data_IF_885778532297
#
_entry.id   IF_885778532297
#
_cell.length_a   1.000
_cell.length_b   1.000
_cell.length_c   1.000
_cell.angle_alpha   90.00
_cell.angle_beta   90.00
_cell.angle_gamma   90.00
#
_symmetry.space_group_name_H-M   'P 1'
#
loop_
_entity.id
_entity.type
_entity.pdbx_description
1 polymer ?
#
# COMPACT_ATOMS: atom_id res chain seq x y z
N UNK A 1 -17.38 -113.89 -63.67
CA UNK A 1 -16.33 -114.34 -64.92
C UNK A 1 -15.28 -114.92 -63.93
N UNK A 2 -15.24 -116.68 -63.48
CA UNK A 2 -14.53 -117.49 -62.88
C UNK A 2 -13.26 -117.20 -62.73
N UNK A 3 -12.16 -116.53 -62.23
CA UNK A 3 -10.99 -116.47 -61.73
C UNK A 3 -10.09 -117.68 -62.25
N UNK A 4 -9.29 -117.35 -62.83
CA UNK A 4 -8.32 -118.61 -63.38
C UNK A 4 -7.81 -118.52 -62.31
N UNK A 5 -7.34 -120.02 -61.41
CA UNK A 5 -6.48 -120.46 -60.49
C UNK A 5 -5.12 -120.18 -60.77
N UNK A 6 -4.15 -119.56 -60.34
CA UNK A 6 -2.70 -119.23 -60.17
C UNK A 6 -2.40 -120.48 -59.58
N UNK A 7 -1.17 -121.41 -59.80
CA UNK A 7 -0.58 -122.31 -59.13
C UNK A 7 0.36 -121.15 -57.97
N UNK A 8 0.23 -121.64 -56.83
CA UNK A 8 0.96 -121.46 -55.39
C UNK A 8 2.53 -121.58 -55.96
N UNK A 9 2.87 -120.34 -54.95
CA UNK A 9 4.67 -120.28 -55.51
C UNK A 9 5.13 -121.55 -55.06
N UNK A 10 5.74 -122.46 -55.88
CA UNK A 10 6.68 -123.64 -55.90
C UNK A 10 6.09 -125.25 -56.54
N UNK A 11 4.86 -124.85 -57.08
CA UNK A 11 4.05 -125.90 -57.87
C UNK A 11 4.91 -125.68 -58.99
N UNK A 12 5.12 -127.07 -59.43
CA UNK A 12 5.90 -127.62 -61.00
C UNK A 12 5.52 -127.10 -62.18
N UNK A 13 6.20 -126.24 -62.93
CA UNK A 13 5.34 -125.46 -64.04
C UNK A 13 5.72 -126.45 -65.24
N UNK A 14 6.82 -127.57 -64.67
CA UNK A 14 7.51 -128.22 -66.18
C UNK A 14 8.48 -128.73 -65.81
N UNK A 15 9.42 -129.81 -66.41
CA UNK A 15 10.96 -129.97 -66.41
C UNK A 15 11.61 -129.77 -67.53
N UNK A 16 12.52 -129.31 -67.69
CA UNK A 16 13.60 -128.78 -68.63
C UNK A 16 15.11 -129.24 -68.30
N UNK A 17 15.52 -130.20 -69.09
CA UNK A 17 17.00 -130.85 -69.26
C UNK A 17 16.73 -131.36 -67.63
N UNK A 18 15.89 -132.00 -67.00
CA UNK A 18 15.94 -132.76 -66.26
C UNK A 18 16.04 -132.09 -64.80
N UNK A 19 15.54 -130.29 -64.75
CA UNK A 19 15.58 -129.67 -63.79
C UNK A 19 13.93 -129.46 -63.68
N UNK A 20 13.38 -128.90 -62.80
CA UNK A 20 11.86 -128.38 -62.16
C UNK A 20 12.29 -126.81 -62.32
N UNK A 21 10.94 -126.20 -63.63
CA UNK A 21 10.85 -125.01 -63.60
C UNK A 21 10.03 -124.19 -62.51
N UNK A 22 9.96 -123.40 -61.62
CA UNK A 22 8.98 -123.01 -60.78
C UNK A 22 8.70 -121.59 -60.69
N UNK A 23 7.55 -121.59 -60.41
CA UNK A 23 7.09 -119.96 -60.07
C UNK A 23 7.88 -118.69 -59.44
N UNK A 24 8.59 -118.05 -59.65
CA UNK A 24 9.32 -117.16 -57.99
C UNK A 24 7.79 -116.81 -57.34
N UNK A 25 8.35 -116.57 -55.99
CA UNK A 25 7.46 -115.60 -55.21
C UNK A 25 7.16 -114.36 -55.55
N UNK A 26 8.53 -113.44 -56.49
CA UNK A 26 8.77 -112.22 -57.16
C UNK A 26 7.36 -111.88 -58.20
N UNK A 27 6.95 -112.93 -59.27
CA UNK A 27 6.21 -113.25 -60.16
C UNK A 27 4.68 -113.19 -59.84
N UNK A 28 4.40 -114.45 -58.42
CA UNK A 28 2.96 -114.26 -58.06
C UNK A 28 2.65 -113.30 -57.55
N UNK A 29 3.28 -112.35 -56.36
CA UNK A 29 3.63 -110.91 -56.16
C UNK A 29 2.74 -109.97 -57.24
N UNK A 30 3.46 -110.07 -58.57
CA UNK A 30 2.97 -109.13 -59.65
C UNK A 30 1.72 -109.55 -59.80
N UNK A 31 1.67 -111.00 -60.15
CA UNK A 31 0.09 -110.90 -60.53
C UNK A 31 -0.76 -111.11 -59.75
N UNK A 32 -0.64 -111.06 -58.08
CA UNK A 32 -1.60 -110.91 -57.24
C UNK A 32 -2.03 -109.71 -57.10
N UNK A 33 -1.10 -108.44 -57.09
CA UNK A 33 -1.31 -106.94 -57.19
C UNK A 33 -2.00 -106.55 -59.08
N UNK A 34 -1.92 -106.92 -59.90
CA UNK A 34 -2.35 -107.37 -60.98
C UNK A 34 -4.14 -107.55 -60.83
N UNK A 35 -4.20 -108.82 -60.28
CA UNK A 35 -5.46 -109.33 -59.85
C UNK A 35 -6.46 -108.30 -58.75
N UNK A 36 -5.63 -107.81 -57.75
CA UNK A 36 -5.83 -107.14 -56.41
C UNK A 36 -6.70 -105.61 -57.73
N UNK A 37 -5.50 -104.93 -58.82
CA UNK A 37 -6.37 -103.69 -59.30
C UNK A 37 -7.21 -104.34 -60.54
N UNK A 38 -7.60 -105.88 -60.77
CA UNK A 38 -8.61 -105.78 -61.60
C UNK A 38 -9.85 -105.98 -60.82
N UNK A 39 -9.64 -106.62 -59.87
CA UNK A 39 -10.99 -107.09 -58.57
C UNK A 39 -11.43 -105.89 -57.98
N UNK A 40 -12.87 -105.32 -58.50
CA UNK A 40 -13.66 -104.06 -57.38
C UNK A 40 -13.04 -103.69 -56.54
N UNK A 41 -12.95 -102.51 -56.75
CA UNK A 41 -12.55 -101.51 -55.22
C UNK A 41 -11.96 -100.25 -55.36
N UNK A 42 -12.36 -99.40 -55.56
CA UNK A 42 -11.36 -97.87 -56.05
C UNK A 42 -10.70 -97.40 -54.86
N UNK A 43 -9.61 -97.22 -55.50
CA UNK A 43 -8.20 -96.58 -54.87
C UNK A 43 -9.07 -95.09 -54.19
N UNK A 44 -9.23 -94.58 -53.00
CA UNK A 44 -10.04 -93.25 -52.71
C UNK A 44 -8.66 -91.82 -52.54
N UNK A 45 -7.32 -92.52 -53.39
CA UNK A 45 -6.50 -91.52 -53.57
C UNK A 45 -6.38 -90.77 -54.80
N UNK A 46 -7.44 -90.90 -55.50
CA UNK A 46 -7.01 -90.37 -56.85
C UNK A 46 -7.61 -88.38 -57.05
N UNK A 47 -7.75 -87.95 -55.98
CA UNK A 47 -8.51 -86.37 -56.29
C UNK A 47 -7.74 -85.37 -55.92
N UNK A 48 -6.88 -86.10 -54.59
CA UNK A 48 -6.65 -84.60 -53.36
C UNK A 48 -5.22 -84.89 -53.47
N UNK A 49 -4.38 -83.84 -53.58
CA UNK A 49 -2.95 -83.77 -52.72
C UNK A 49 -2.35 -83.92 -51.68
N UNK A 50 -2.77 -85.90 -50.90
CA UNK A 50 -2.41 -86.18 -49.60
C UNK A 50 -0.88 -86.13 -49.90
N UNK A 51 -0.11 -85.44 -48.40
CA UNK A 51 0.81 -85.47 -48.40
C UNK A 51 1.21 -87.29 -47.27
N UNK A 52 1.74 -87.94 -48.21
CA UNK A 52 2.33 -89.63 -48.02
C UNK A 52 3.49 -89.03 -46.54
N UNK A 53 3.61 -89.39 -45.56
CA UNK A 53 4.37 -89.84 -44.75
C UNK A 53 5.20 -91.08 -44.08
N UNK A 54 5.89 -91.66 -44.93
CA UNK A 54 6.53 -92.88 -44.78
C UNK A 54 7.93 -92.80 -43.85
N UNK A 55 8.04 -93.83 -43.57
CA UNK A 55 9.45 -94.18 -43.00
C UNK A 55 10.35 -95.81 -42.96
N UNK A 56 10.17 -95.40 -44.77
CA UNK A 56 10.75 -96.66 -45.41
C UNK A 56 11.68 -96.66 -46.58
N UNK A 57 12.61 -96.83 -46.69
CA UNK A 57 13.79 -96.59 -47.30
C UNK A 57 13.83 -96.92 -48.95
N UNK A 58 12.61 -97.64 -49.19
CA UNK A 58 12.40 -97.64 -50.44
C UNK A 58 11.53 -97.18 -51.74
N UNK A 59 11.13 -95.88 -51.74
CA UNK A 59 10.47 -95.45 -52.88
C UNK A 59 11.42 -94.46 -53.24
N UNK A 60 11.94 -94.03 -54.31
CA UNK A 60 12.72 -93.51 -55.52
C UNK A 60 12.54 -92.01 -55.28
N UNK A 61 11.57 -91.71 -54.76
CA UNK A 61 11.14 -89.94 -54.53
C UNK A 61 10.26 -89.46 -53.85
N UNK A 62 10.16 -90.22 -52.51
CA UNK A 62 9.07 -89.71 -51.41
C UNK A 62 10.22 -88.46 -51.04
N UNK A 63 9.38 -87.50 -50.53
CA UNK A 63 9.70 -86.24 -50.10
C UNK A 63 10.05 -86.56 -48.43
N UNK A 64 10.67 -86.80 -47.59
CA UNK A 64 11.01 -86.75 -46.12
C UNK A 64 10.58 -85.79 -45.80
N UNK A 65 9.48 -85.25 -45.47
CA UNK A 65 9.27 -84.02 -44.32
C UNK A 65 10.27 -84.17 -42.88
N UNK A 66 11.32 -83.91 -43.05
CA UNK A 66 12.39 -84.11 -41.89
C UNK A 66 11.92 -82.76 -41.37
N UNK A 67 11.80 -81.90 -40.31
CA UNK A 67 11.84 -80.91 -39.58
C UNK A 67 13.38 -80.30 -39.52
N UNK A 68 13.84 -79.24 -40.24
CA UNK A 68 14.88 -79.32 -40.48
C UNK A 68 14.82 -78.45 -38.61
N UNK A 69 16.21 -78.92 -38.17
CA UNK A 69 16.36 -78.87 -36.64
C UNK A 69 15.29 -77.94 -35.93
N UNK A 70 14.15 -77.60 -35.04
CA UNK A 70 13.58 -76.71 -34.27
C UNK A 70 12.81 -75.88 -34.18
N UNK A 71 11.78 -75.53 -35.35
CA UNK A 71 10.87 -75.03 -35.70
C UNK A 71 9.66 -75.34 -36.26
N UNK A 72 9.86 -76.22 -36.66
CA UNK A 72 7.92 -77.16 -36.81
C UNK A 72 7.94 -78.52 -36.14
N UNK A 73 7.19 -78.85 -35.53
CA UNK A 73 6.68 -79.75 -34.72
C UNK A 73 5.42 -80.64 -35.63
N UNK A 74 5.69 -81.99 -35.61
CA UNK A 74 4.81 -82.55 -35.96
C UNK A 74 4.84 -84.40 -35.34
N UNK A 75 2.99 -84.24 -34.82
CA UNK A 75 2.79 -85.50 -34.15
C UNK A 75 1.70 -86.43 -34.78
N UNK A 76 2.40 -87.65 -35.36
CA UNK A 76 1.30 -88.84 -35.78
C UNK A 76 0.59 -89.22 -34.75
N UNK A 77 -0.91 -89.25 -34.92
CA UNK A 77 -1.74 -89.38 -34.21
C UNK A 77 -1.91 -91.02 -34.05
N UNK A 78 -1.46 -91.79 -35.35
CA UNK A 78 -1.76 -92.72 -35.36
C UNK A 78 -2.65 -93.05 -36.30
N UNK A 79 -3.40 -94.61 -36.95
CA UNK A 79 -4.15 -95.07 -37.68
C UNK A 79 -5.54 -94.12 -37.29
N UNK A 80 -6.54 -93.42 -37.83
CA UNK A 80 -7.43 -92.56 -37.77
C UNK A 80 -7.44 -91.69 -36.77
N UNK A 81 -6.29 -90.81 -36.39
CA UNK A 81 -5.99 -90.54 -35.96
C UNK A 81 -5.20 -89.05 -36.49
N UNK A 82 -5.12 -87.49 -36.16
CA UNK A 82 -5.11 -86.25 -36.74
C UNK A 82 -3.58 -86.62 -36.70
N UNK A 83 -2.73 -86.03 -38.04
CA UNK A 83 -1.61 -85.56 -37.93
C UNK A 83 -1.04 -84.34 -37.93
N UNK A 84 -1.10 -83.58 -36.27
CA UNK A 84 -0.76 -82.24 -35.73
C UNK A 84 0.67 -81.41 -36.38
N UNK A 85 0.84 -80.70 -37.31
CA UNK A 85 1.13 -79.80 -38.14
C UNK A 85 1.52 -78.69 -36.59
N UNK A 86 2.23 -78.08 -36.41
CA UNK A 86 2.49 -77.01 -35.30
C UNK A 86 4.01 -76.09 -35.51
N UNK A 87 3.94 -75.38 -34.87
CA UNK A 87 5.09 -74.43 -34.45
C UNK A 87 6.26 -75.14 -33.18
N UNK A 88 7.23 -75.35 -33.20
CA UNK A 88 7.84 -75.48 -32.27
C UNK A 88 7.77 -74.19 -30.89
N UNK A 89 7.91 -74.60 -29.72
CA UNK A 89 8.16 -73.69 -28.62
C UNK A 89 9.17 -72.82 -28.85
N UNK A 90 8.63 -71.40 -28.25
CA UNK A 90 10.24 -70.18 -28.46
C UNK A 90 10.74 -70.35 -26.67
N UNK A 91 11.85 -69.89 -26.13
CA UNK A 91 11.89 -69.52 -25.24
C UNK A 91 11.46 -68.82 -24.73
N UNK A 92 10.53 -68.04 -25.27
CA UNK A 92 9.30 -67.01 -24.73
C UNK A 92 8.12 -67.42 -24.18
N UNK A 93 7.72 -67.09 -22.83
CA UNK A 93 6.78 -67.46 -21.51
C UNK A 93 5.74 -66.34 -22.11
N UNK A 94 4.71 -66.83 -22.71
CA UNK A 94 3.40 -66.46 -22.93
C UNK A 94 2.98 -65.62 -21.66
N UNK A 95 3.00 -64.28 -22.18
CA UNK A 95 2.77 -63.18 -20.60
C UNK A 95 2.26 -62.10 -21.76
N UNK A 96 1.54 -60.89 -21.16
CA UNK A 96 1.76 -59.64 -21.41
C UNK A 96 3.35 -58.85 -21.67
N UNK A 97 4.14 -58.42 -22.13
CA UNK A 97 5.24 -57.57 -21.99
C UNK A 97 4.87 -56.23 -22.60
N UNK A 98 5.39 -55.39 -21.50
CA UNK A 98 5.01 -53.92 -21.59
C UNK A 98 4.01 -53.15 -20.77
N UNK A 99 4.62 -51.77 -20.30
CA UNK A 99 3.40 -51.35 -19.14
C UNK A 99 3.78 -50.30 -19.07
N UNK A 100 3.10 -48.91 -18.61
CA UNK A 100 3.11 -47.48 -18.68
C UNK A 100 4.68 -46.97 -18.00
N UNK A 101 5.34 -48.35 -17.62
CA UNK A 101 6.57 -47.85 -17.15
C UNK A 101 8.20 -48.41 -17.68
N UNK A 102 7.41 -49.77 -18.92
CA UNK A 102 8.47 -50.76 -19.71
C UNK A 102 8.36 -51.01 -20.74
N UNK A 103 9.08 -51.10 -21.92
CA UNK A 103 8.86 -50.99 -22.89
C UNK A 103 9.22 -52.78 -23.29
N UNK A 104 8.43 -53.29 -24.36
CA UNK A 104 9.02 -54.77 -25.12
C UNK A 104 10.51 -55.15 -25.47
N UNK A 105 11.54 -55.15 -25.40
CA UNK A 105 12.83 -55.48 -25.87
C UNK A 105 12.62 -57.18 -26.00
N UNK A 106 12.48 -57.48 -27.60
CA UNK A 106 12.48 -59.06 -28.35
C UNK A 106 13.27 -59.14 -28.75
N UNK A 107 14.16 -60.49 -29.40
CA UNK A 107 15.05 -61.00 -30.25
C UNK A 107 14.03 -61.59 -31.28
N UNK A 108 14.56 -61.43 -32.55
CA UNK A 108 13.62 -62.24 -33.68
C UNK A 108 15.10 -63.29 -34.50
N UNK A 109 14.65 -64.91 -34.51
CA UNK A 109 15.46 -65.42 -35.28
C UNK A 109 15.49 -65.08 -36.39
N UNK A 110 16.22 -65.54 -37.59
CA UNK A 110 16.56 -65.23 -39.30
C UNK A 110 15.08 -65.87 -39.44
N UNK A 111 14.43 -66.30 -39.12
CA UNK A 111 12.96 -66.57 -39.47
C UNK A 111 11.92 -65.50 -39.14
N UNK A 112 12.43 -65.06 -38.15
CA UNK A 112 10.96 -63.78 -37.64
C UNK A 112 10.61 -64.67 -36.30
N UNK A 113 10.98 -65.46 -35.67
CA UNK A 113 10.15 -65.82 -34.49
C UNK A 113 10.33 -65.49 -33.41
N UNK A 114 9.97 -65.01 -32.88
CA UNK A 114 10.52 -64.01 -31.35
C UNK A 114 11.18 -64.99 -30.64
N UNK A 115 12.02 -64.93 -30.03
CA UNK A 115 13.35 -65.90 -29.53
C UNK A 115 13.34 -65.63 -28.20
N UNK A 116 13.47 -64.51 -27.51
CA UNK A 116 13.35 -63.69 -26.15
C UNK A 116 12.35 -62.89 -26.44
N UNK A 117 11.91 -62.52 -25.39
CA UNK A 117 11.03 -61.13 -24.61
C UNK A 117 11.34 -60.62 -23.36
N UNK A 118 11.59 -59.46 -22.97
CA UNK A 118 11.84 -58.77 -21.75
C UNK A 118 11.54 -57.40 -21.78
N UNK A 119 10.68 -57.28 -20.82
CA UNK A 119 10.28 -55.42 -19.89
C UNK A 119 11.60 -55.14 -19.71
N UNK A 120 12.06 -53.93 -20.74
CA UNK A 120 13.31 -52.63 -20.58
C UNK A 120 12.53 -51.80 -20.01
N UNK A 121 13.12 -50.99 -18.65
CA UNK A 121 12.17 -49.55 -18.36
C UNK A 121 12.46 -48.68 -18.90
N UNK A 122 11.62 -47.74 -18.91
CA UNK A 122 11.51 -46.16 -19.31
C UNK A 122 12.61 -45.76 -19.16
N UNK A 123 13.98 -45.02 -19.61
CA UNK A 123 14.77 -44.56 -19.22
C UNK A 123 14.42 -43.14 -20.06
N UNK A 124 13.92 -42.12 -20.10
CA UNK A 124 13.98 -40.58 -20.29
C UNK A 124 15.18 -39.74 -20.08
N UNK A 125 16.38 -39.37 -20.98
CA UNK A 125 17.21 -38.49 -20.58
C UNK A 125 16.25 -37.03 -20.30
N UNK A 126 16.99 -36.64 -19.26
CA UNK A 126 16.55 -35.19 -18.86
C UNK A 126 16.63 -34.13 -20.03
N UNK A 127 17.49 -34.50 -21.43
CA UNK A 127 17.80 -33.41 -22.13
C UNK A 127 16.73 -33.51 -23.27
N UNK A 128 16.30 -34.96 -23.27
CA UNK A 128 14.89 -35.26 -24.11
C UNK A 128 13.62 -34.52 -23.49
N UNK A 129 13.44 -33.94 -22.63
CA UNK A 129 12.22 -33.40 -21.90
C UNK A 129 12.55 -32.02 -22.40
N UNK A 130 12.04 -31.31 -23.43
CA UNK A 130 11.60 -30.33 -23.98
C UNK A 130 10.93 -29.56 -23.11
N UNK A 131 11.11 -28.61 -21.79
CA UNK A 131 10.07 -27.84 -21.53
C UNK A 131 9.94 -26.16 -22.03
N UNK A 132 9.26 -25.32 -21.37
CA UNK A 132 9.16 -24.06 -21.90
C UNK A 132 9.97 -23.56 -20.19
N UNK A 133 10.58 -21.72 -21.18
CA UNK A 133 10.99 -21.02 -19.83
C UNK A 133 10.63 -20.28 -19.18
N UNK A 134 10.71 -20.49 -17.86
CA UNK A 134 10.22 -19.71 -16.84
C UNK A 134 10.56 -18.04 -17.24
N UNK A 135 9.28 -17.53 -17.96
CA UNK A 135 9.79 -16.05 -18.08
C UNK A 135 9.17 -15.07 -17.39
N UNK A 136 10.03 -13.90 -16.89
CA UNK A 136 9.28 -13.05 -16.03
C UNK A 136 8.73 -11.64 -16.98
N UNK A 137 7.58 -11.08 -16.52
CA UNK A 137 7.70 -9.45 -16.76
C UNK A 137 7.75 -8.84 -15.89
N UNK A 138 8.89 -7.81 -15.34
CA UNK A 138 8.59 -6.78 -14.15
C UNK A 138 7.82 -5.81 -14.90
N UNK A 139 6.82 -5.12 -13.58
CA UNK A 139 6.52 -3.70 -13.79
C UNK A 139 7.62 -2.78 -13.31
N UNK A 140 6.95 -1.87 -13.51
CA UNK A 140 7.55 -0.42 -12.55
C UNK A 140 8.05 -0.48 -11.18
N UNK A 141 7.04 -1.08 -10.70
CA UNK A 141 7.12 -0.92 -9.40
C UNK A 141 7.69 -2.80 -8.30
N UNK A 142 7.56 -3.54 -9.25
CA UNK A 142 8.15 -5.12 -8.62
C UNK A 142 8.71 -5.59 -9.61
N UNK A 143 10.22 -6.05 -9.33
CA UNK A 143 10.88 -6.83 -9.64
C UNK A 143 11.11 -8.21 -9.30
N UNK A 144 10.72 -9.23 -10.23
CA UNK A 144 11.44 -10.98 -9.91
C UNK A 144 12.92 -11.27 -10.28
N UNK A 145 13.58 -11.76 -9.37
CA UNK A 145 14.74 -11.93 -9.71
C UNK A 145 14.61 -13.72 -9.84
N UNK A 146 14.81 -13.84 -10.90
CA UNK A 146 15.36 -15.73 -11.09
C UNK A 146 16.48 -15.76 -11.36
N UNK A 147 16.74 -17.07 -10.31
CA UNK A 147 18.13 -17.63 -9.92
C UNK A 147 18.22 -18.81 -10.65
N UNK A 148 19.64 -19.35 -10.74
CA UNK A 148 19.43 -20.55 -11.82
C UNK A 148 19.83 -20.62 -13.15
N UNK A 149 19.20 -21.64 -13.75
CA UNK A 149 18.81 -22.09 -15.23
C UNK A 149 17.09 -21.89 -15.62
N UNK A 150 16.66 -20.56 -15.34
CA UNK A 150 15.25 -20.99 -15.47
C UNK A 150 14.41 -21.38 -17.33
N UNK A 151 15.60 -21.45 -18.07
CA UNK A 151 15.36 -22.05 -19.18
C UNK A 151 15.24 -23.86 -19.08
N UNK A 152 13.48 -24.51 -19.97
CA UNK A 152 13.51 -25.34 -19.71
C UNK A 152 12.77 -25.75 -18.09
N UNK A 153 12.66 -25.16 -17.35
CA UNK A 153 12.28 -24.89 -16.09
C UNK A 153 10.34 -25.66 -15.72
N UNK A 154 10.21 -25.36 -16.80
CA UNK A 154 8.47 -25.67 -16.82
C UNK A 154 7.96 -26.56 -17.56
N UNK A 155 7.09 -27.90 -17.61
CA UNK A 155 6.64 -28.80 -18.61
C UNK A 155 5.47 -28.58 -19.28
N UNK A 156 4.81 -27.07 -18.73
CA UNK A 156 4.14 -25.95 -19.79
C UNK A 156 3.89 -24.37 -18.88
N UNK A 157 3.95 -23.84 -19.83
CA UNK A 157 3.95 -22.39 -19.62
C UNK A 157 3.13 -21.75 -18.73
N UNK A 158 3.14 -20.85 -17.88
CA UNK A 158 2.25 -20.72 -16.76
C UNK A 158 2.76 -19.37 -16.30
N UNK A 159 1.97 -18.54 -16.48
CA UNK A 159 1.89 -16.76 -15.88
C UNK A 159 1.69 -16.53 -14.38
N UNK A 160 3.12 -15.74 -13.58
CA UNK A 160 2.62 -15.52 -12.63
C UNK A 160 2.27 -13.90 -12.59
N UNK A 161 1.24 -13.41 -12.35
CA UNK A 161 1.03 -11.78 -11.90
C UNK A 161 1.35 -11.85 -10.32
N UNK A 162 2.45 -10.99 -9.95
CA UNK A 162 3.10 -10.17 -9.35
C UNK A 162 2.58 -8.70 -8.89
N UNK A 163 2.09 -8.62 -7.49
CA UNK A 163 1.58 -7.40 -7.34
C UNK A 163 1.74 -7.23 -5.35
N UNK A 164 1.80 -5.96 -5.30
CA UNK A 164 1.32 -5.72 -3.65
C UNK A 164 -0.47 -5.77 -3.36
N UNK A 165 -0.54 -7.05 -2.88
CA UNK A 165 -1.98 -6.48 -2.38
C UNK A 165 -1.98 -5.88 -0.37
N UNK A 166 -2.79 -4.41 -0.73
CA UNK A 166 -2.91 -3.72 0.03
C UNK A 166 -1.87 -2.24 0.55
N UNK A 167 -0.99 -2.22 1.45
CA UNK A 167 -0.52 -0.95 1.72
C UNK A 167 1.75 -1.44 1.24
N UNK A 168 2.07 -0.41 0.69
CA UNK A 168 3.66 -0.23 0.68
C UNK A 168 4.38 -0.16 1.49
N UNK A 169 5.39 -0.69 2.76
CA UNK A 169 5.69 -0.22 3.85
C UNK A 169 6.58 0.60 3.86
N UNK A 170 6.92 1.99 4.20
CA UNK A 170 7.80 2.86 4.39
C UNK A 170 9.30 2.78 3.64
N UNK A 171 9.68 1.75 4.52
CA UNK A 171 10.80 1.48 4.10
C UNK A 171 11.15 1.01 3.06
N UNK A 172 10.02 0.61 2.25
CA UNK A 172 10.33 0.41 0.78
C UNK A 172 9.85 1.29 0.16
N UNK A 173 9.43 2.62 0.91
CA UNK A 173 9.55 3.63 -0.44
C UNK A 173 7.63 3.74 -0.71
N UNK A 174 6.84 3.30 0.01
CA UNK A 174 5.50 3.44 0.46
C UNK A 174 5.41 4.32 1.67
N UNK A 175 4.15 4.22 2.28
CA UNK A 175 3.78 5.04 3.03
C UNK A 175 2.88 4.50 4.46
N UNK A 176 3.23 3.38 4.00
CA UNK A 176 2.45 2.19 5.34
C UNK A 176 0.91 2.58 5.31
N UNK A 177 0.22 3.79 4.65
CA UNK A 177 -1.41 4.01 5.26
C UNK A 177 -2.03 3.21 4.04
N UNK A 178 -3.44 2.92 4.77
CA UNK A 178 -4.26 2.33 3.58
C UNK A 178 -5.89 3.37 3.43
N UNK A 179 -5.34 4.55 4.36
CA UNK A 179 -6.35 5.97 3.96
C UNK A 179 -5.94 7.21 4.62
N UNK A 180 -6.32 7.96 4.04
CA UNK A 180 -6.18 9.19 4.31
C UNK A 180 -7.56 10.03 4.36
N UNK A 181 -7.94 11.38 4.42
CA UNK A 181 -8.55 11.97 4.51
C UNK A 181 -8.24 13.20 3.76
N UNK A 182 -8.90 13.67 2.82
CA UNK A 182 -8.92 15.47 1.94
C UNK A 182 -8.37 16.30 3.72
N UNK A 183 -7.07 17.14 3.55
CA UNK A 183 -6.60 17.77 3.97
C UNK A 183 -5.62 17.59 5.04
N UNK A 184 -5.23 15.85 5.10
CA UNK A 184 -4.34 15.46 6.61
C UNK A 184 -3.38 15.70 6.23
N UNK A 185 -2.07 15.53 6.72
CA UNK A 185 -1.20 15.82 7.08
C UNK A 185 -0.31 14.66 6.86
N UNK A 186 0.98 14.28 5.90
CA UNK A 186 1.40 12.92 6.36
C UNK A 186 3.53 13.42 6.58
N UNK A 187 3.53 12.87 8.05
CA UNK A 187 4.72 13.39 7.73
C UNK A 187 5.16 12.00 8.61
N UNK A 188 7.03 12.22 8.95
CA UNK A 188 7.85 11.37 9.25
C UNK A 188 7.74 11.25 11.29
N UNK A 189 7.28 10.43 11.53
CA UNK A 189 7.24 10.13 13.08
C UNK A 189 8.85 10.11 13.61
N UNK A 190 9.33 8.79 12.54
CA UNK A 190 10.55 9.30 13.20
C UNK A 190 11.64 8.07 11.48
N UNK A 191 12.98 8.14 11.52
CA UNK A 191 13.66 8.03 10.42
C UNK A 191 12.73 6.54 9.39
N UNK A 192 12.16 5.70 9.93
CA UNK A 192 11.35 4.15 9.48
C UNK A 192 9.90 4.74 9.29
N UNK A 193 9.30 5.66 10.19
CA UNK A 193 7.45 5.41 10.25
C UNK A 193 7.62 7.01 9.53
N UNK A 194 6.09 6.74 8.53
CA UNK A 194 5.15 7.66 8.59
C UNK A 194 3.86 7.66 9.35
N UNK A 195 3.52 9.31 9.67
CA UNK A 195 2.45 8.94 10.73
C UNK A 195 1.47 10.21 9.99
N UNK A 196 0.08 9.98 9.86
CA UNK A 196 -0.56 11.12 10.01
C UNK A 196 -1.18 12.08 10.95
N UNK A 197 -1.20 13.11 10.60
CA UNK A 197 -1.33 14.22 11.43
C UNK A 197 -2.90 14.62 10.61
N UNK A 198 -4.43 14.17 11.55
CA UNK A 198 -5.39 14.70 10.92
C UNK A 198 -5.84 16.61 10.63
N UNK A 199 -6.60 16.48 9.22
CA UNK A 199 -6.70 18.83 8.96
C UNK A 199 -6.59 19.49 10.52
N UNK A 200 -7.08 18.86 11.48
CA UNK A 200 -7.00 19.63 12.94
C UNK A 200 -8.46 20.30 12.90
N UNK A 201 -9.04 21.44 13.28
CA UNK A 201 -9.97 21.92 13.71
C UNK A 201 -9.67 23.50 13.61
N UNK A 202 -10.92 23.82 12.67
CA UNK A 202 -11.14 25.50 12.30
C UNK A 202 -10.30 26.52 12.81
N UNK A 203 -9.09 27.38 12.23
CA UNK A 203 -8.69 28.26 13.02
C UNK A 203 -7.21 27.72 13.48
N UNK A 204 -6.62 26.32 13.33
CA UNK A 204 -5.61 25.63 13.88
C UNK A 204 -4.60 26.50 12.35
N UNK A 205 -3.12 26.01 13.14
CA UNK A 205 -1.76 26.58 12.67
C UNK A 205 -1.22 25.47 13.15
N UNK A 206 -0.75 25.45 11.90
CA UNK A 206 0.74 24.25 11.64
C UNK A 206 1.38 24.60 12.13
N UNK A 207 2.50 23.95 13.35
CA UNK A 207 3.62 24.25 14.27
C UNK A 207 4.35 23.47 14.14
N UNK A 208 5.82 23.38 14.36
CA UNK A 208 7.26 22.43 14.72
C UNK A 208 7.05 22.19 16.66
N UNK A 209 7.14 21.46 17.38
CA UNK A 209 7.66 22.11 18.69
C UNK A 209 8.70 21.46 19.03
N UNK A 210 9.83 21.04 17.91
CA UNK A 210 10.68 20.50 18.21
C UNK A 210 11.15 19.22 17.81
N UNK A 211 10.10 18.74 17.75
CA UNK A 211 10.18 16.79 17.69
C UNK A 211 9.01 16.42 16.67
N UNK A 212 8.11 16.93 16.40
CA UNK A 212 6.99 16.82 14.98
C UNK A 212 6.04 17.83 14.98
N UNK A 213 5.35 17.67 13.73
CA UNK A 213 4.53 18.73 13.37
C UNK A 213 3.64 18.52 14.45
N UNK A 214 2.35 19.56 14.85
CA UNK A 214 1.29 19.99 15.55
C UNK A 214 0.39 20.54 15.30
N UNK A 215 -0.69 21.29 15.56
CA UNK A 215 -1.78 22.05 15.32
C UNK A 215 -1.91 22.76 16.30
N UNK A 216 -1.68 24.13 16.47
CA UNK A 216 -1.74 24.87 17.50
C UNK A 216 -3.12 25.63 17.48
N UNK A 217 -3.82 25.55 17.95
CA UNK A 217 -5.07 27.10 18.12
C UNK A 217 -4.66 28.28 17.95
N UNK A 218 -5.31 28.76 16.94
CA UNK A 218 -4.98 30.75 17.09
C UNK A 218 -5.68 31.01 17.82
N UNK A 219 -5.37 31.84 18.79
CA UNK A 219 -5.46 32.62 19.87
C UNK A 219 -6.49 33.52 20.19
N UNK A 220 -6.39 34.24 19.17
CA UNK A 220 -6.93 35.72 18.58
C UNK A 220 -8.22 35.63 17.11
N UNK A 221 -8.70 36.21 17.79
CA UNK A 221 -10.12 36.44 16.43
C UNK A 221 -9.25 37.40 15.43
N UNK A 222 -7.44 37.52 15.14
CA UNK A 222 -7.27 38.14 13.77
C UNK A 222 -6.17 37.39 13.14
N UNK A 223 -5.37 37.62 12.12
CA UNK A 223 -4.61 36.43 11.58
C UNK A 223 -3.29 36.14 12.50
N UNK A 224 -3.16 35.25 12.21
CA UNK A 224 -1.76 35.06 13.33
C UNK A 224 -0.44 35.75 12.77
N UNK A 225 0.09 36.70 14.03
CA UNK A 225 0.95 37.80 13.45
C UNK A 225 2.22 36.83 14.19
N UNK A 226 2.73 36.01 12.94
CA UNK A 226 4.13 35.19 13.01
C UNK A 226 5.20 36.07 12.53
N UNK A 227 4.93 37.24 13.26
CA UNK A 227 6.53 38.25 12.92
C UNK A 227 7.15 38.50 13.67
N UNK A 228 8.19 38.42 13.83
CA UNK A 228 9.50 39.05 14.56
C UNK A 228 9.22 40.89 14.73
N UNK A 229 8.83 41.30 13.49
CA UNK A 229 8.62 42.43 13.65
C UNK A 229 7.18 42.95 12.74
N UNK A 230 5.66 42.73 14.02
CA UNK A 230 4.35 42.60 13.97
C UNK A 230 4.35 44.03 12.79
N UNK A 231 3.74 44.31 11.70
CA UNK A 231 3.04 45.63 11.20
C UNK A 231 1.50 45.90 11.06
N UNK A 232 1.08 46.63 11.50
CA UNK A 232 -0.73 46.58 11.91
C UNK A 232 -1.05 47.70 10.45
N UNK A 233 -1.60 47.52 9.73
CA UNK A 233 -2.22 48.29 8.80
C UNK A 233 -3.11 49.46 9.54
N UNK A 234 -4.05 48.68 10.85
CA UNK A 234 -4.90 49.80 11.42
C UNK A 234 -4.25 50.26 13.16
N UNK A 235 -5.20 50.12 13.66
CA UNK A 235 -4.01 50.47 14.89
C UNK A 235 -4.61 48.79 16.20
N UNK A 236 -4.21 48.93 17.03
CA UNK A 236 -3.77 47.72 18.15
C UNK A 236 -5.02 48.47 19.21
N UNK A 237 -5.75 47.05 19.26
CA UNK A 237 -6.34 47.38 20.82
C UNK A 237 -5.76 46.74 21.66
N UNK A 238 -6.13 47.42 22.87
CA UNK A 238 -5.08 46.82 24.05
C UNK A 238 -6.20 46.24 25.35
N UNK A 239 -6.12 45.40 26.01
CA UNK A 239 -7.05 44.96 26.69
C UNK A 239 -8.34 44.47 26.39
N UNK A 240 -9.86 45.21 26.72
CA UNK A 240 -10.87 45.53 25.94
C UNK A 240 -10.79 46.15 25.15
N UNK A 241 -10.46 47.16 24.87
CA UNK A 241 -10.35 48.30 23.54
C UNK A 241 -10.74 47.56 21.91
N UNK A 242 -11.72 48.01 21.45
CA UNK A 242 -11.85 48.02 20.19
C UNK A 242 -10.99 48.69 19.49
N UNK A 243 -9.88 48.70 18.70
CA UNK A 243 -9.28 49.01 18.12
C UNK A 243 -9.93 49.93 16.95
N UNK A 244 -9.45 50.87 16.91
CA UNK A 244 -9.73 52.52 15.46
C UNK A 244 -10.10 51.98 14.25
N UNK A 245 -10.94 52.32 13.94
CA UNK A 245 -11.45 51.93 12.74
C UNK A 245 -10.36 52.32 11.75
N UNK A 246 -9.87 53.66 12.12
CA UNK A 246 -8.92 54.52 11.63
C UNK A 246 -7.51 54.81 11.94
N UNK A 247 -6.64 55.57 11.12
CA UNK A 247 -5.48 55.73 11.55
C UNK A 247 -4.91 54.95 12.15
N UNK A 248 -3.35 54.41 12.43
CA UNK A 248 -2.26 53.74 12.88
C UNK A 248 -1.97 54.03 14.13
N UNK A 249 -2.13 53.39 14.99
CA UNK A 249 -1.80 53.69 17.07
C UNK A 249 -2.23 52.77 17.65
N UNK A 250 -2.73 52.54 18.96
CA UNK A 250 -2.48 51.88 20.25
C UNK A 250 -3.58 52.57 20.73
N UNK A 251 -5.12 51.80 20.43
CA UNK A 251 -6.06 52.05 21.43
C UNK A 251 -6.73 51.48 22.92
N UNK A 252 -6.95 52.25 23.50
CA UNK A 252 -7.22 51.93 25.17
C UNK A 252 -8.48 52.22 25.38
N UNK A 253 -9.12 51.15 25.99
CA UNK A 253 -10.67 51.01 25.96
C UNK A 253 -11.24 52.42 27.06
N UNK A 254 -12.36 52.91 27.03
CA UNK A 254 -12.83 53.95 27.10
C UNK A 254 -13.57 53.86 28.77
N UNK A 255 -13.23 53.20 29.39
CA UNK A 255 -12.99 52.68 30.60
C UNK A 255 -11.49 52.48 31.26
N UNK A 256 -11.05 53.21 32.10
CA UNK A 256 -9.67 52.30 32.78
C UNK A 256 -9.51 51.01 32.79
N UNK A 257 -8.38 50.49 32.50
CA UNK A 257 -8.07 48.99 32.78
C UNK A 257 -6.74 49.12 33.95
N UNK A 258 -7.25 49.73 34.99
CA UNK A 258 -6.21 50.29 35.97
C UNK A 258 -5.19 48.73 36.15
N UNK A 259 -3.37 49.01 35.99
CA UNK A 259 -2.79 48.47 36.43
C UNK A 259 -2.37 48.23 37.89
N UNK A 260 -1.63 47.70 38.52
CA UNK A 260 -0.85 47.95 39.58
C UNK A 260 0.96 48.00 39.27
N UNK A 261 0.94 47.35 38.16
CA UNK A 261 2.50 47.44 38.05
C UNK A 261 2.86 48.41 37.31
N UNK A 262 4.23 49.25 37.95
CA UNK A 262 4.36 50.93 37.73
C UNK A 262 5.14 50.78 35.99
N UNK A 263 5.52 49.48 35.60
CA UNK A 263 5.83 49.45 33.94
C UNK A 263 4.93 49.06 33.23
N UNK A 264 3.40 49.10 33.09
CA UNK A 264 2.23 48.58 32.49
C UNK A 264 1.50 50.64 32.65
N UNK A 265 1.82 50.71 31.19
CA UNK A 265 0.93 51.58 30.50
C UNK A 265 -0.55 51.25 30.51
N UNK A 266 -1.56 52.14 31.40
CA UNK A 266 -2.46 51.07 31.46
C UNK A 266 -3.37 51.88 30.81
N UNK A 267 -3.59 53.43 30.88
CA UNK A 267 -4.53 54.22 30.67
C UNK A 267 -4.24 55.18 29.79
N UNK A 268 -5.43 55.53 28.93
CA UNK A 268 -4.88 56.41 28.48
C UNK A 268 -6.43 57.01 28.01
N UNK A 269 -6.70 58.62 28.53
CA UNK A 269 -8.02 59.45 28.65
C UNK A 269 -7.93 60.75 28.52
N UNK A 270 -8.51 61.75 27.22
CA UNK A 270 -8.60 63.08 26.70
C UNK A 270 -10.22 63.31 27.07
N UNK A 271 -9.92 64.41 27.92
CA UNK A 271 -11.85 64.89 28.29
C UNK A 271 -12.06 66.22 28.72
N UNK A 272 -13.01 66.51 28.78
CA UNK A 272 -13.63 67.56 29.61
C UNK A 272 -14.01 67.29 30.88
N UNK A 273 -13.50 68.52 31.87
CA UNK A 273 -14.52 68.58 33.41
C UNK A 273 -14.65 70.14 33.41
N UNK A 274 -16.00 70.08 34.75
CA UNK A 274 -16.49 71.36 35.06
C UNK A 274 -16.20 71.24 36.51
N UNK A 275 -15.30 71.96 36.74
CA UNK A 275 -14.32 72.44 38.16
C UNK A 275 -15.87 73.37 38.77
N UNK A 276 -15.85 72.82 39.55
CA UNK A 276 -16.62 73.66 40.98
C UNK A 276 -15.43 75.23 41.59
N UNK A 277 -15.92 76.20 41.30
CA UNK A 277 -14.76 76.62 41.68
C UNK A 277 -15.47 77.79 42.89
N UNK A 278 -14.62 77.88 43.90
CA UNK A 278 -14.88 78.57 44.64
C UNK A 278 -13.49 80.11 45.67
N UNK A 279 -13.83 80.49 46.48
CA UNK A 279 -12.76 81.50 47.01
C UNK A 279 -12.54 81.12 48.26
N UNK A 280 -11.04 81.18 48.73
CA UNK A 280 -10.29 80.73 50.09
C UNK A 280 -11.40 81.40 51.52
N UNK A 281 -11.62 82.50 51.15
CA UNK A 281 -12.59 82.78 51.80
C UNK A 281 -13.87 83.91 51.45
N UNK A 282 -14.78 84.18 51.81
CA UNK A 282 -16.07 85.05 51.20
C UNK A 282 -16.66 84.07 50.36
N UNK A 283 -17.38 84.25 49.38
CA UNK A 283 -18.28 84.02 48.43
C UNK A 283 -18.08 84.39 46.70
N UNK A 284 -18.22 83.78 45.73
CA UNK A 284 -18.28 84.26 44.39
C UNK A 284 -19.04 84.07 44.33
N UNK A 285 -20.24 85.60 43.88
CA UNK A 285 -21.24 85.59 43.42
C UNK A 285 -21.92 84.84 41.62
N UNK A 286 -20.81 84.92 40.77
CA UNK A 286 -21.00 84.36 39.56
C UNK A 286 -20.06 84.07 38.87
N UNK A 287 -19.65 82.85 39.02
CA UNK A 287 -18.52 82.05 38.72
C UNK A 287 -18.73 80.82 37.38
N UNK A 288 -17.92 80.48 36.13
CA UNK A 288 -17.84 79.75 35.85
C UNK A 288 -16.72 79.07 35.40
N UNK A 289 -16.60 78.16 35.50
CA UNK A 289 -15.14 77.25 34.79
C UNK A 289 -15.03 76.08 34.33
N UNK A 290 -14.33 76.05 33.08
CA UNK A 290 -14.01 74.64 32.38
C UNK A 290 -12.66 74.67 31.98
N UNK A 291 -12.96 73.03 31.57
CA UNK A 291 -11.33 72.81 32.02
C UNK A 291 -11.00 71.34 30.57
N UNK A 292 -10.16 70.90 30.06
CA UNK A 292 -10.07 69.79 29.55
C UNK A 292 -8.63 69.08 29.87
N UNK A 293 -8.18 67.97 29.77
CA UNK A 293 -7.43 66.95 30.55
C UNK A 293 -6.99 66.54 29.61
N UNK A 294 -5.65 65.40 29.40
CA UNK A 294 -5.08 64.52 29.18
C UNK A 294 -4.80 63.22 30.05
N UNK A 295 -4.97 62.37 30.36
CA UNK A 295 -4.29 61.15 31.22
C UNK A 295 -3.24 60.23 30.98
N UNK A 296 -2.70 59.79 30.83
CA UNK A 296 -1.28 59.10 30.17
C UNK A 296 -0.95 58.90 31.58
N UNK A 297 -1.35 56.97 32.04
CA UNK A 297 -1.39 56.41 33.09
C UNK A 297 -1.64 56.64 34.39
N UNK A 298 -0.72 57.20 35.01
CA UNK A 298 -0.80 57.75 36.47
C UNK A 298 -0.54 59.02 35.92
N UNK A 299 -0.76 59.76 34.84
CA UNK A 299 -0.03 61.71 35.21
C UNK A 299 -1.71 62.31 34.27
N UNK A 300 -1.83 63.17 34.74
CA UNK A 300 -2.47 64.06 34.83
C UNK A 300 -2.19 65.35 34.30
N UNK A 301 -2.34 66.05 32.67
CA UNK A 301 -2.16 67.04 32.37
C UNK A 301 -3.70 68.11 32.14
N UNK A 302 -3.45 69.44 32.95
CA UNK A 302 -4.81 69.76 32.84
C UNK A 302 -4.87 71.53 32.76
N UNK A 303 -5.88 71.60 31.92
CA UNK A 303 -5.88 73.06 31.80
C UNK A 303 -7.24 73.50 32.15
N UNK A 304 -7.58 74.93 32.81
CA UNK A 304 -8.84 75.51 33.57
C UNK A 304 -8.61 76.58 32.81
N UNK A 305 -10.24 77.18 32.84
CA UNK A 305 -9.94 78.42 32.66
C UNK A 305 -11.61 78.89 33.44
N UNK A 306 -11.36 79.88 34.22
CA UNK A 306 -12.27 80.39 35.34
C UNK A 306 -12.60 82.03 35.01
N UNK A 307 -13.76 82.18 34.50
CA UNK A 307 -14.49 83.71 34.06
C UNK A 307 -15.14 83.87 35.61
N UNK A 308 -14.48 84.96 36.55
CA UNK A 308 -15.38 85.82 37.76
C UNK A 308 -16.57 86.76 36.97
N UNK A 309 -17.67 86.38 36.64
CA UNK A 309 -18.59 87.43 36.32
C UNK A 309 -18.92 88.68 37.26
N UNK A 310 -18.85 88.29 38.40
CA UNK A 310 -19.25 88.75 39.87
C UNK A 310 -18.32 88.27 40.75
N UNK A 311 -17.21 88.82 41.75
CA UNK A 311 -16.19 88.54 42.68
C UNK A 311 -17.29 88.09 43.80
N UNK A 312 -18.07 89.12 44.04
CA UNK A 312 -18.99 89.46 45.74
C UNK A 312 -17.74 89.72 46.91
N UNK A 313 -17.75 89.20 47.80
CA UNK A 313 -17.17 89.18 48.73
C UNK A 313 -15.92 87.71 48.87
N UNK A 314 -15.58 87.59 47.38
CA UNK A 314 -14.47 86.40 47.36
C UNK A 314 -12.85 86.85 47.76
N UNK A 315 -12.49 86.25 48.00
CA UNK A 315 -10.78 86.79 48.70
C UNK A 315 -10.21 85.34 48.99
N UNK A 316 -8.89 85.82 49.21
CA UNK A 316 -7.58 84.80 49.79
C UNK A 316 -6.95 84.26 48.43
N UNK A 317 -8.02 83.34 47.84
CA UNK A 317 -7.29 82.34 46.90
C UNK A 317 -8.65 81.93 45.98
N UNK A 318 -8.72 81.61 45.27
CA UNK A 318 -9.66 80.84 43.81
C UNK A 318 -9.22 79.24 43.78
N UNK A 319 -10.00 78.53 44.48
CA UNK A 319 -9.95 77.12 44.28
C UNK A 319 -10.78 76.47 43.15
N UNK A 320 -10.51 75.27 42.55
CA UNK A 320 -11.25 74.56 41.33
C UNK A 320 -11.01 73.08 41.61
N UNK A 321 -11.96 72.73 41.33
CA UNK A 321 -12.00 71.31 41.43
C UNK A 321 -11.43 70.60 40.50
N UNK A 322 -10.32 69.61 40.57
CA UNK A 322 -9.92 68.48 39.18
C UNK A 322 -10.47 67.39 39.18
N UNK A 323 -10.31 66.42 37.73
CA UNK A 323 -10.92 65.72 37.34
C UNK A 323 -10.83 64.25 38.27
N UNK A 324 -9.62 64.08 38.63
CA UNK A 324 -8.96 63.06 39.61
C UNK A 324 -8.37 63.61 40.66
N UNK A 325 -8.38 62.71 41.72
CA UNK A 325 -7.98 63.04 43.27
C UNK A 325 -6.53 62.97 43.00
N UNK A 326 -5.32 63.98 43.42
CA UNK A 326 -3.80 63.64 43.19
C UNK A 326 -3.62 62.34 44.42
N UNK A 327 -2.51 62.11 43.73
CA UNK A 327 -1.41 60.95 44.45
C UNK A 327 -0.98 61.61 45.97
N UNK A 328 -1.04 60.71 46.89
CA UNK A 328 -0.09 60.83 48.30
C UNK A 328 0.97 61.41 48.20
N UNK A 329 1.45 61.54 47.42
CA UNK A 329 3.41 61.39 47.53
C UNK A 329 3.85 62.46 47.00
N UNK A 330 3.61 63.52 46.71
CA UNK A 330 4.17 65.18 46.42
C UNK A 330 2.97 66.12 46.21
N UNK A 331 3.29 67.58 46.56
CA UNK A 331 2.68 69.00 46.30
C UNK A 331 3.19 69.12 44.85
N UNK A 332 2.12 69.28 44.07
CA UNK A 332 2.20 69.92 42.67
C UNK A 332 2.07 71.44 42.59
N UNK A 333 2.76 72.07 41.69
CA UNK A 333 2.79 73.47 41.07
C UNK A 333 2.76 73.52 39.44
N UNK A 334 1.71 74.49 39.08
CA UNK A 334 1.51 74.90 38.04
C UNK A 334 1.70 76.39 37.72
N UNK A 335 1.13 76.96 37.03
CA UNK A 335 1.48 78.43 36.24
C UNK A 335 -0.08 78.75 35.82
N UNK A 336 -0.25 80.12 35.96
CA UNK A 336 -1.08 80.19 35.16
C UNK A 336 -0.78 81.92 34.78
N UNK A 337 -2.17 82.58 34.32
CA UNK A 337 -2.18 83.97 33.83
C UNK A 337 -3.85 84.90 34.34
N UNK A 338 -4.03 85.50 35.05
CA UNK A 338 -5.45 86.70 34.84
C UNK A 338 -5.25 87.32 33.16
N UNK A 339 -6.03 86.70 32.38
CA UNK A 339 -6.27 87.51 31.25
C UNK A 339 -7.24 88.53 30.32
N UNK A 340 -7.84 89.11 31.62
CA UNK A 340 -9.28 90.21 30.89
C UNK A 340 -8.68 91.34 32.06
N UNK A 341 -8.37 91.82 32.84
CA UNK A 341 -7.99 93.03 33.43
C UNK A 341 -6.42 93.38 33.67
N UNK A 342 -5.66 92.40 34.51
CA UNK A 342 -4.53 92.78 35.23
C UNK A 342 -3.08 92.11 34.01
N UNK A 343 -3.47 90.90 33.61
CA UNK A 343 -2.18 90.23 32.70
C UNK A 343 -0.81 90.00 34.41
N UNK A 344 -1.86 89.51 35.28
CA UNK A 344 -0.90 89.04 36.75
C UNK A 344 -0.64 87.74 36.21
N UNK A 345 0.67 87.24 36.63
CA UNK A 345 1.53 85.71 36.59
C UNK A 345 0.36 85.05 37.86
N UNK A 346 0.35 83.83 37.78
CA UNK A 346 -0.28 83.11 38.52
C UNK A 346 -0.10 82.05 38.78
N UNK A 347 -0.06 81.37 39.89
CA UNK A 347 0.79 80.07 40.86
C UNK A 347 -0.37 79.27 41.37
N UNK A 348 -0.90 78.11 40.42
CA UNK A 348 -1.36 76.69 41.00
C UNK A 348 -1.03 75.91 41.68
N UNK A 349 -1.35 75.85 43.08
CA UNK A 349 -0.80 74.86 43.39
C UNK A 349 -1.52 73.80 44.26
N UNK A 350 -1.22 72.79 44.48
CA UNK A 350 -1.75 71.57 44.89
C UNK A 350 -1.24 70.19 45.58
N UNK A 351 -2.18 70.30 46.77
CA UNK A 351 -1.37 69.34 48.02
C UNK A 351 -2.22 67.97 47.90
N UNK A 352 -1.31 67.22 48.09
CA UNK A 352 -1.01 66.28 48.40
C UNK A 352 -2.75 65.18 48.74
N UNK A 353 -3.24 64.26 48.01
CA UNK A 353 -4.54 63.64 48.06
C UNK A 353 -5.72 64.48 47.89
N UNK A 354 -6.00 65.73 47.61
CA UNK A 354 -6.78 66.68 47.23
C UNK A 354 -7.38 66.48 46.20
N UNK A 355 -8.81 66.95 45.61
CA UNK A 355 -9.13 66.73 44.92
C UNK A 355 -9.61 68.26 44.14
N UNK A 356 -8.95 69.31 44.50
CA UNK A 356 -8.94 70.41 44.45
C UNK A 356 -7.05 71.43 44.29
N UNK A 357 -7.27 72.08 42.98
CA UNK A 357 -6.13 73.18 43.58
C UNK A 357 -6.37 73.85 43.95
N UNK A 358 -5.80 75.15 44.07
CA UNK A 358 -5.66 76.56 44.65
C UNK A 358 -4.73 77.35 43.62
N UNK A 359 -5.39 78.95 43.38
CA UNK A 359 -4.45 79.77 42.49
C UNK A 359 -4.43 80.86 43.16
N UNK A 360 -3.35 81.56 43.29
CA UNK A 360 -2.48 82.90 43.89
C UNK A 360 -2.44 83.84 42.74
N UNK A 361 -1.96 84.95 42.92
CA UNK A 361 -0.96 85.33 42.00
C UNK A 361 0.50 85.35 42.63
N UNK A 362 1.45 85.84 41.91
CA UNK A 362 3.21 85.29 41.81
C UNK A 362 3.53 85.37 43.20
N UNK A 363 3.09 86.72 44.02
CA UNK A 363 3.25 86.85 45.22
C UNK A 363 2.33 86.84 46.62
N UNK A 364 1.63 85.41 46.47
CA UNK A 364 1.01 84.96 47.31
C UNK A 364 -0.67 85.72 47.78
N UNK A 365 -1.11 86.20 46.81
CA UNK A 365 -2.14 87.56 46.86
C UNK A 365 -3.45 86.60 46.01
N UNK A 366 -4.57 87.56 46.62
CA UNK A 366 -5.89 86.70 45.95
C UNK A 366 -5.95 87.07 44.39
N UNK A 367 -5.87 86.14 43.45
CA UNK A 367 -5.99 86.86 41.84
C UNK A 367 -7.57 86.57 41.65
N UNK A 368 -8.46 86.95 41.64
CA UNK A 368 -9.98 86.90 41.50
C UNK A 368 -10.44 88.70 41.62
N UNK A 369 -11.50 88.81 41.27
CA UNK A 369 -11.60 90.42 40.57
C UNK A 369 -12.90 90.34 39.40
N UNK A 370 -14.30 91.19 39.43
CA UNK A 370 -14.94 91.33 38.68
C UNK A 370 -14.78 91.12 37.03
N UNK A 371 -14.98 90.56 36.44
CA UNK A 371 -14.57 90.53 34.61
C UNK A 371 -13.57 90.00 35.23
N UNK A 372 -12.86 89.38 36.08
CA UNK A 372 -11.55 88.48 35.90
C UNK A 372 -11.09 87.30 35.00
N UNK A 373 -10.59 86.78 33.93
CA UNK A 373 -10.48 85.24 33.82
C UNK A 373 -9.23 84.96 34.08
N UNK A 374 -8.87 83.78 34.50
CA UNK A 374 -8.25 83.28 35.40
C UNK A 374 -8.30 82.00 34.04
N UNK A 375 -6.81 81.70 33.56
CA UNK A 375 -6.62 80.49 33.08
C UNK A 375 -5.06 79.85 33.84
N UNK A 376 -4.77 78.48 34.36
CA UNK A 376 -4.19 77.61 35.10
C UNK A 376 -4.04 76.16 34.44
N UNK A 377 -2.63 76.17 34.13
CA UNK A 377 -2.16 74.53 34.12
C UNK A 377 -1.81 73.59 35.13
N UNK A 378 -1.71 72.88 35.02
CA UNK A 378 -1.37 71.67 36.19
C UNK A 378 -0.82 70.50 36.07
N UNK A 379 0.53 69.72 35.88
CA UNK A 379 0.33 68.69 35.72
C UNK A 379 0.71 67.54 37.43
N UNK A 380 0.28 66.47 37.32
CA UNK A 380 0.18 65.86 38.56
C UNK A 380 0.30 64.29 38.41
N UNK A 381 0.38 63.69 39.18
CA UNK A 381 0.06 62.21 39.43
C UNK A 381 -1.47 61.98 40.26
N UNK A 382 -1.77 60.94 39.67
CA UNK A 382 -2.86 60.33 40.33
C UNK A 382 -2.58 58.98 40.76
#
# INVERSE_FOLDING_TARGET
MSGFPINPPGSPLGTIAGNSVRVSPEWYRFFSQVQKRIGSGTDPLGATPFLTLDYNDGLGSERKFTPVSGQLTGTDGGADGPYTLGLADTAVTPSGYGSASTVPSIVVDAKGRITSASDTPIAINASAVTGNDLTRVNDTNVTLTLGGTPTGSLLKAVSFTLGWTGTLDETRGGTGMSSYIAGDLIYAANATTLAQLGIGTTNYVLTSNGTLPTWTANTGTGNVVRASKPSFTTAIGVGAATASASGSGISFPATQDASTDPNTMDDYEEGTWTPTVTAGSGTLTTVSGSGYYTKIGRHVFTTVVINITDNGTGANHIRYTLPFTAAASARWVGVGRELNATGSSLTATLSPSEASAVVFTYNNTYPGGTGYQIVATLDYFV
#
